data_IF_787859319192
#
_entry.id   IF_787859319192
#
_cell.length_a   1.000
_cell.length_b   1.000
_cell.length_c   1.000
_cell.angle_alpha   90.00
_cell.angle_beta   90.00
_cell.angle_gamma   90.00
#
_symmetry.space_group_name_H-M   'P 1'
#
loop_
_entity.id
_entity.type
_entity.pdbx_description
1 polymer ?
#
# COMPACT_ATOMS: atom_id res chain seq x y z
N UNK A 1 14.48 -13.74 2.85
CA UNK A 1 13.86 -14.40 4.68
C UNK A 1 13.26 -15.58 4.31
N UNK A 2 12.56 -16.13 5.44
CA UNK A 2 11.70 -17.03 6.11
C UNK A 2 10.64 -16.81 5.36
N UNK A 3 9.48 -18.13 5.78
CA UNK A 3 8.51 -18.09 5.33
C UNK A 3 7.75 -17.30 6.31
N UNK A 4 8.11 -16.78 7.55
CA UNK A 4 7.57 -15.81 8.30
C UNK A 4 7.89 -14.72 8.50
N UNK A 5 8.42 -14.37 6.92
CA UNK A 5 8.95 -13.08 6.75
C UNK A 5 10.42 -12.11 7.61
N UNK A 6 11.02 -13.36 8.58
CA UNK A 6 12.02 -12.52 9.00
C UNK A 6 13.29 -12.98 7.98
N UNK A 7 14.26 -11.83 8.25
CA UNK A 7 14.91 -11.58 7.84
C UNK A 7 16.40 -12.65 7.43
N UNK A 8 17.08 -13.26 6.02
CA UNK A 8 17.92 -13.99 6.21
C UNK A 8 19.23 -13.64 6.68
N UNK A 9 19.98 -13.93 7.70
CA UNK A 9 21.36 -13.57 8.30
C UNK A 9 22.03 -14.24 7.26
N UNK A 10 23.66 -13.98 7.29
CA UNK A 10 25.33 -14.92 6.63
C UNK A 10 25.13 -14.87 5.49
N UNK A 11 24.59 -14.02 4.53
CA UNK A 11 24.39 -14.13 3.31
C UNK A 11 23.53 -15.40 2.62
N UNK A 12 22.59 -15.85 3.72
CA UNK A 12 21.61 -17.05 2.94
C UNK A 12 20.32 -16.71 2.69
N UNK A 13 19.87 -17.32 1.98
CA UNK A 13 18.04 -17.36 2.05
C UNK A 13 17.69 -18.76 2.61
N UNK A 14 16.95 -18.76 3.18
CA UNK A 14 15.74 -19.98 3.78
C UNK A 14 15.13 -20.53 2.59
N UNK A 15 15.24 -21.54 2.37
CA UNK A 15 14.74 -22.47 1.16
C UNK A 15 13.90 -23.85 1.74
N UNK A 16 12.98 -23.88 0.72
CA UNK A 16 11.94 -25.37 1.48
C UNK A 16 12.42 -25.92 -0.27
N UNK A 17 13.01 -27.67 -0.12
CA UNK A 17 12.68 -28.62 -1.26
C UNK A 17 11.72 -29.27 -1.03
N UNK A 18 10.72 -29.95 -2.02
CA UNK A 18 10.02 -30.63 -1.63
C UNK A 18 9.84 -31.57 -2.96
N UNK A 19 9.33 -33.04 -3.09
CA UNK A 19 9.17 -33.08 -4.12
C UNK A 19 7.21 -33.28 -4.34
N UNK A 20 7.14 -33.06 -5.95
CA UNK A 20 5.83 -32.96 -6.10
C UNK A 20 4.82 -33.54 -5.65
N UNK A 21 5.01 -35.13 -5.73
CA UNK A 21 4.53 -35.87 -5.36
C UNK A 21 4.65 -36.47 -4.37
N UNK A 22 5.01 -35.79 -2.80
CA UNK A 22 5.43 -36.32 -1.21
C UNK A 22 5.92 -36.95 -1.17
N UNK A 23 6.54 -37.32 -1.67
CA UNK A 23 8.12 -38.39 -1.49
C UNK A 23 9.02 -37.42 -0.75
N UNK A 24 9.49 -37.87 0.38
CA UNK A 24 10.30 -37.16 1.41
C UNK A 24 11.21 -36.74 1.07
N UNK A 25 11.46 -35.24 0.97
CA UNK A 25 12.62 -34.30 1.12
C UNK A 25 13.66 -34.27 2.29
N UNK A 26 13.35 -34.52 3.26
CA UNK A 26 13.92 -34.16 4.97
C UNK A 26 15.24 -34.05 4.63
N UNK A 27 16.33 -34.95 3.82
CA UNK A 27 17.71 -34.48 3.76
C UNK A 27 18.35 -33.35 2.83
N UNK A 28 16.98 -32.39 2.25
CA UNK A 28 17.23 -31.39 1.05
C UNK A 28 18.18 -30.53 1.95
N UNK A 29 19.03 -29.58 1.39
CA UNK A 29 19.56 -27.98 2.21
C UNK A 29 18.18 -27.54 2.13
N UNK A 30 18.70 -26.38 3.57
CA UNK A 30 17.37 -25.60 4.04
C UNK A 30 17.78 -24.21 3.63
N UNK A 31 19.17 -23.64 2.97
CA UNK A 31 19.60 -22.78 2.75
C UNK A 31 20.01 -22.57 1.39
N UNK A 32 19.88 -21.46 0.34
CA UNK A 32 20.37 -21.00 -0.38
C UNK A 32 21.47 -19.90 -0.34
N UNK A 33 22.49 -20.21 -0.83
CA UNK A 33 23.52 -18.86 -0.90
C UNK A 33 23.55 -17.37 -1.37
N UNK A 34 23.83 -16.16 -1.24
CA UNK A 34 23.34 -14.78 -1.85
C UNK A 34 24.89 -14.77 -2.14
N UNK A 35 24.86 -14.46 -3.62
CA UNK A 35 26.49 -14.05 -4.43
C UNK A 35 27.09 -12.77 -3.75
N UNK A 36 28.39 -12.67 -2.98
CA UNK A 36 29.21 -11.72 -2.26
C UNK A 36 28.99 -10.57 -3.11
N UNK A 37 29.24 -10.18 -4.64
CA UNK A 37 29.29 -9.32 -5.50
C UNK A 37 27.82 -8.95 -6.10
N UNK A 38 26.28 -9.93 -5.39
CA UNK A 38 25.51 -9.33 -5.95
C UNK A 38 24.35 -9.98 -5.25
N UNK A 39 23.58 -9.28 -4.33
CA UNK A 39 22.52 -9.79 -3.15
C UNK A 39 21.61 -10.07 -3.89
N UNK A 40 21.01 -9.47 -5.41
CA UNK A 40 19.97 -10.37 -6.13
C UNK A 40 20.10 -11.59 -7.00
N UNK A 41 21.31 -11.89 -6.46
CA UNK A 41 21.47 -13.61 -6.61
C UNK A 41 21.69 -14.73 -6.32
N UNK A 42 20.79 -15.62 -5.67
CA UNK A 42 21.33 -16.57 -4.88
C UNK A 42 21.57 -17.78 -5.56
N UNK A 43 22.44 -18.79 -5.11
CA UNK A 43 22.39 -20.33 -5.82
C UNK A 43 22.37 -21.32 -4.77
N UNK A 44 21.80 -21.99 -4.99
CA UNK A 44 21.01 -23.63 -3.99
C UNK A 44 21.96 -24.55 -4.75
N UNK A 45 23.09 -25.36 -3.74
CA UNK A 45 23.72 -26.44 -4.32
C UNK A 45 23.00 -27.44 -4.02
N UNK A 46 22.68 -28.41 -4.91
CA UNK A 46 21.57 -29.31 -4.81
C UNK A 46 23.08 -30.98 -5.31
N UNK A 47 24.21 -30.87 -5.08
CA UNK A 47 24.46 -32.13 -5.42
C UNK A 47 24.69 -32.76 -4.53
N UNK A 48 25.30 -32.78 -3.71
CA UNK A 48 25.01 -33.94 -2.61
C UNK A 48 23.61 -34.54 -2.19
N UNK A 49 22.54 -34.23 -2.23
CA UNK A 49 21.83 -34.16 -2.44
C UNK A 49 21.05 -35.10 -3.46
N UNK A 50 21.15 -34.92 -4.66
CA UNK A 50 21.05 -35.53 -5.75
C UNK A 50 21.39 -37.00 -6.10
N UNK A 51 23.24 -36.96 -5.45
CA UNK A 51 23.56 -37.76 -5.26
C UNK A 51 23.33 -38.82 -4.38
N UNK A 52 22.99 -38.33 -2.95
CA UNK A 52 22.29 -39.11 -2.14
C UNK A 52 21.08 -39.77 -2.62
N UNK A 53 20.21 -39.26 -3.37
CA UNK A 53 18.43 -39.47 -3.69
C UNK A 53 18.70 -40.05 -4.95
N UNK A 54 19.22 -41.38 -5.69
CA UNK A 54 19.61 -41.82 -6.88
C UNK A 54 17.94 -42.42 -7.09
N UNK A 55 17.39 -43.02 -6.26
CA UNK A 55 16.25 -43.60 -6.40
C UNK A 55 15.28 -43.01 -6.65
N UNK A 56 15.11 -41.32 -6.78
CA UNK A 56 14.15 -40.32 -7.20
C UNK A 56 13.78 -40.27 -8.49
N UNK A 57 15.20 -40.93 -8.90
CA UNK A 57 15.85 -40.14 -10.24
C UNK A 57 13.62 -39.65 -11.65
N UNK A 58 14.22 -38.57 -12.12
CA UNK A 58 13.11 -38.49 -12.83
C UNK A 58 11.90 -38.05 -12.05
N UNK A 59 11.66 -37.49 -10.73
CA UNK A 59 10.54 -37.30 -9.86
C UNK A 59 11.14 -35.41 -10.29
N UNK A 60 9.70 -34.79 -10.16
CA UNK A 60 9.84 -33.26 -10.07
C UNK A 60 10.00 -33.11 -8.74
N UNK A 61 10.41 -31.74 -8.38
CA UNK A 61 10.40 -31.12 -7.08
C UNK A 61 10.49 -29.44 -7.02
N UNK A 62 9.87 -28.54 -6.13
CA UNK A 62 9.94 -27.41 -5.83
C UNK A 62 11.00 -27.17 -5.21
N UNK A 63 11.66 -25.95 -5.80
CA UNK A 63 12.15 -25.29 -4.14
C UNK A 63 11.38 -23.83 -4.46
N UNK A 64 10.87 -23.84 -3.02
CA UNK A 64 10.22 -22.38 -2.60
C UNK A 64 11.41 -21.66 -1.55
N UNK A 65 11.06 -19.95 -1.88
CA UNK A 65 11.69 -18.97 -0.71
C UNK A 65 11.02 -18.00 -1.09
N UNK A 66 11.11 -17.45 -0.32
CA UNK A 66 10.66 -15.67 0.01
C UNK A 66 11.68 -14.29 0.11
N UNK A 67 10.78 -13.65 -0.69
CA UNK A 67 11.57 -12.09 -0.99
C UNK A 67 10.47 -11.26 -0.42
N UNK A 68 10.90 -10.25 0.51
CA UNK A 68 9.88 -8.76 0.54
C UNK A 68 10.51 -7.95 -0.83
N UNK A 69 9.30 -7.03 -0.98
CA UNK A 69 9.44 -6.23 -1.77
C UNK A 69 10.33 -4.89 -1.20
N UNK A 70 11.12 -4.17 -1.96
CA UNK A 70 11.97 -3.56 -1.03
C UNK A 70 11.58 -2.01 -1.57
N UNK A 71 12.73 -0.87 -1.51
CA UNK A 71 12.44 0.63 -2.00
C UNK A 71 13.11 0.54 -3.46
N UNK A 72 13.81 -0.19 -3.82
CA UNK A 72 14.12 -0.54 -5.26
C UNK A 72 13.29 -1.57 -6.27
N UNK A 73 11.95 -1.99 -5.60
CA UNK A 73 11.01 -2.05 -6.93
C UNK A 73 10.79 -1.27 -8.02
N UNK A 74 10.91 -2.06 -9.21
CA UNK A 74 10.43 -1.20 -10.22
C UNK A 74 8.79 -1.76 -10.80
N UNK A 75 8.33 -0.96 -11.84
CA UNK A 75 6.87 -1.55 -12.43
C UNK A 75 6.71 -3.34 -12.59
N UNK A 76 8.13 -3.82 -12.89
CA UNK A 76 8.03 -4.91 -13.51
C UNK A 76 9.37 -5.11 -13.00
N UNK A 77 9.67 -6.27 -12.21
CA UNK A 77 10.45 -7.13 -11.20
C UNK A 77 10.62 -8.56 -12.20
N UNK A 78 11.71 -8.71 -12.92
CA UNK A 78 11.84 -10.13 -13.26
C UNK A 78 12.66 -11.11 -12.91
N UNK A 79 12.04 -12.57 -12.31
CA UNK A 79 13.16 -13.36 -11.43
C UNK A 79 13.30 -14.05 -12.22
N UNK A 80 14.46 -14.52 -12.51
CA UNK A 80 15.24 -15.42 -13.35
C UNK A 80 15.73 -17.15 -12.58
N UNK A 81 15.83 -18.00 -12.99
CA UNK A 81 15.61 -19.02 -12.78
C UNK A 81 16.75 -20.09 -13.76
N UNK A 82 17.58 -20.65 -13.58
CA UNK A 82 18.65 -21.69 -14.16
C UNK A 82 18.68 -22.55 -13.45
N UNK A 83 18.79 -23.75 -13.93
CA UNK A 83 19.94 -25.30 -13.51
C UNK A 83 21.12 -24.84 -13.92
N UNK A 84 22.33 -25.34 -13.11
CA UNK A 84 23.74 -25.69 -13.98
C UNK A 84 23.81 -27.77 -13.62
N UNK A 85 24.13 -28.19 -14.34
CA UNK A 85 24.12 -29.50 -14.19
C UNK A 85 24.97 -29.95 -15.00
N UNK A 86 25.90 -31.25 -14.40
CA UNK A 86 26.85 -31.92 -14.98
C UNK A 86 27.37 -33.18 -14.20
N UNK A 87 27.91 -34.06 -14.84
CA UNK A 87 28.94 -35.38 -14.33
C UNK A 87 29.94 -34.94 -13.42
N UNK A 88 30.64 -33.77 -14.43
CA UNK A 88 32.30 -33.44 -13.51
C UNK A 88 31.84 -31.55 -13.81
N UNK A 89 32.36 -31.27 -12.70
CA UNK A 89 31.94 -29.88 -12.32
C UNK A 89 33.00 -29.07 -13.14
N UNK A 90 33.99 -29.20 -14.18
CA UNK A 90 34.65 -28.73 -14.92
C UNK A 90 34.33 -28.63 -16.10
N UNK A 91 33.19 -29.28 -16.52
CA UNK A 91 32.17 -29.37 -17.36
C UNK A 91 30.88 -29.72 -17.04
N UNK A 92 30.20 -28.23 -17.05
CA UNK A 92 28.58 -28.35 -16.90
C UNK A 92 27.95 -27.47 -18.09
N UNK A 93 26.28 -28.24 -18.05
CA UNK A 93 25.86 -27.11 -18.46
C UNK A 93 24.92 -26.47 -18.47
N UNK A 94 24.25 -25.49 -18.37
CA UNK A 94 23.26 -24.05 -17.61
C UNK A 94 21.99 -24.57 -18.73
N UNK A 95 21.27 -24.36 -18.32
CA UNK A 95 19.54 -24.12 -18.54
C UNK A 95 19.31 -22.82 -19.02
N UNK A 96 18.67 -22.92 -20.11
CA UNK A 96 17.87 -21.32 -20.44
C UNK A 96 17.37 -21.11 -19.46
N UNK A 97 17.38 -19.92 -18.81
CA UNK A 97 16.43 -19.36 -17.74
C UNK A 97 15.25 -19.40 -18.06
N UNK A 98 14.28 -19.94 -17.07
CA UNK A 98 12.97 -19.86 -17.08
C UNK A 98 12.52 -18.39 -15.91
N UNK A 99 11.69 -17.42 -16.78
CA UNK A 99 11.53 -16.14 -16.14
C UNK A 99 10.39 -16.03 -15.88
N UNK A 100 9.68 -15.12 -14.65
CA UNK A 100 8.87 -14.93 -13.81
C UNK A 100 8.85 -13.31 -13.90
N UNK A 101 7.70 -12.55 -13.65
CA UNK A 101 7.59 -11.11 -13.40
C UNK A 101 6.29 -10.92 -12.22
N UNK A 102 7.08 -9.89 -11.15
CA UNK A 102 6.09 -9.51 -10.47
C UNK A 102 6.00 -8.35 -10.29
N UNK A 103 5.33 -7.82 -10.77
CA UNK A 103 4.52 -6.35 -11.00
C UNK A 103 4.28 -5.07 -9.33
N UNK A 104 4.85 -4.29 -9.48
CA UNK A 104 4.64 -3.35 -8.52
C UNK A 104 4.25 -1.96 -8.95
N UNK A 105 3.08 -1.15 -8.63
CA UNK A 105 2.71 -0.10 -9.25
C UNK A 105 2.87 1.44 -8.21
N UNK A 106 2.76 2.26 -8.90
CA UNK A 106 2.99 3.55 -8.03
C UNK A 106 1.61 3.76 -7.79
N UNK A 107 1.15 4.90 -6.87
CA UNK A 107 0.12 5.47 -6.15
C UNK A 107 0.24 6.65 -6.55
N UNK A 108 -0.05 7.64 -7.08
CA UNK A 108 -0.19 9.37 -7.89
C UNK A 108 -0.94 10.46 -7.40
N UNK A 109 -0.90 11.01 -6.19
CA UNK A 109 -1.63 11.62 -5.37
C UNK A 109 -1.61 13.18 -6.09
N UNK A 110 -2.71 13.88 -6.40
CA UNK A 110 -2.42 15.26 -6.45
C UNK A 110 -3.13 16.11 -5.13
N UNK A 111 -2.61 16.20 -4.02
CA UNK A 111 -3.06 16.96 -3.58
C UNK A 111 -3.15 18.43 -3.57
N UNK A 112 -4.47 19.36 -3.49
CA UNK A 112 -5.14 19.96 -3.82
C UNK A 112 -6.03 21.27 -3.14
N UNK A 113 -6.00 22.05 -3.60
CA UNK A 113 -7.47 23.30 -3.13
C UNK A 113 -8.31 23.32 -3.54
N UNK A 114 -9.33 22.72 -2.95
CA UNK A 114 -10.57 22.76 -3.76
C UNK A 114 -10.88 23.86 -4.52
N UNK A 115 -11.13 24.90 -4.14
CA UNK A 115 -11.92 26.26 -4.71
C UNK A 115 -10.14 26.77 -5.64
N UNK A 116 -9.04 26.96 -5.52
CA UNK A 116 -8.20 27.12 -6.39
C UNK A 116 -7.09 25.97 -7.55
N UNK A 117 -7.81 25.28 -7.09
CA UNK A 117 -6.78 24.08 -7.64
C UNK A 117 -5.46 23.81 -7.67
N UNK A 118 -4.74 24.94 -6.69
CA UNK A 118 -3.36 24.95 -6.47
C UNK A 118 -2.88 24.03 -5.67
N UNK A 119 -1.74 23.47 -6.01
CA UNK A 119 -0.75 22.32 -5.52
C UNK A 119 -1.17 22.63 -3.60
N UNK A 120 -1.10 21.59 -2.85
CA UNK A 120 -1.20 21.95 -1.70
C UNK A 120 0.70 20.99 -1.09
N UNK A 121 0.98 21.77 -0.27
CA UNK A 121 2.15 20.98 0.64
C UNK A 121 1.71 21.05 2.31
N UNK A 122 2.21 19.48 2.73
CA UNK A 122 2.47 19.52 4.13
C UNK A 122 1.36 18.71 4.67
N UNK A 123 0.67 18.60 3.88
CA UNK A 123 -0.70 17.33 3.96
C UNK A 123 0.10 16.20 4.09
N UNK A 124 -0.17 15.33 5.12
CA UNK A 124 0.30 13.92 5.63
C UNK A 124 -0.61 12.83 5.41
N UNK A 125 -0.40 11.75 5.17
CA UNK A 125 -1.22 10.49 4.24
C UNK A 125 -0.41 9.04 5.33
N UNK A 126 -1.40 8.34 5.44
CA UNK A 126 -0.93 6.96 6.02
C UNK A 126 -2.02 6.07 4.71
N UNK A 127 -1.05 4.92 3.96
CA UNK A 127 -1.99 3.81 3.64
C UNK A 127 -2.14 2.84 4.06
N UNK A 128 -3.44 2.13 3.82
CA UNK A 128 -3.90 0.86 4.81
C UNK A 128 -4.18 -0.25 3.74
N UNK A 129 -4.34 -1.88 4.12
CA UNK A 129 -4.64 -2.38 3.19
C UNK A 129 -5.95 -3.28 3.64
N UNK A 130 -6.26 -2.41 4.83
CA UNK A 130 -8.11 -3.11 4.95
C UNK A 130 -8.59 -1.20 5.20
N UNK A 131 -9.89 -1.11 5.12
CA UNK A 131 -10.92 -0.73 5.36
C UNK A 131 -10.74 -0.22 7.33
N UNK A 132 -10.80 -1.88 7.77
CA UNK A 132 -10.79 -1.66 9.26
C UNK A 132 -9.76 -1.07 9.89
N UNK A 133 -8.45 -1.33 9.33
CA UNK A 133 -7.31 -0.77 9.79
C UNK A 133 -7.30 0.69 9.39
N UNK A 134 -7.55 1.29 8.44
CA UNK A 134 -7.73 2.52 8.04
C UNK A 134 -8.60 3.12 9.22
N UNK A 135 -9.47 2.84 9.28
CA UNK A 135 -10.87 3.35 10.70
C UNK A 135 -9.67 3.62 11.87
N UNK A 136 -9.18 2.23 12.73
CA UNK A 136 -8.43 2.13 13.19
C UNK A 136 -7.32 2.85 13.39
N UNK A 137 -6.36 3.52 12.21
CA UNK A 137 -5.02 3.93 12.61
C UNK A 137 -3.79 2.77 12.57
N UNK A 138 -4.38 1.37 12.38
CA UNK A 138 -3.63 0.44 12.62
C UNK A 138 -3.05 -0.21 11.24
N UNK A 139 -1.97 -0.74 11.72
CA UNK A 139 -1.21 -1.78 10.72
C UNK A 139 -0.80 -0.92 9.10
N UNK A 140 -0.41 0.50 9.12
CA UNK A 140 -0.55 1.42 8.35
C UNK A 140 0.92 0.73 7.49
N UNK A 141 0.55 0.91 6.00
CA UNK A 141 1.91 0.62 5.61
C UNK A 141 3.43 1.30 5.46
N UNK A 142 4.27 0.70 5.84
CA UNK A 142 5.39 1.58 6.24
C UNK A 142 6.53 1.79 4.90
N UNK A 143 6.48 3.15 4.90
CA UNK A 143 7.21 3.62 3.71
C UNK A 143 8.75 3.97 3.51
N UNK A 144 9.52 4.29 2.74
CA UNK A 144 10.90 5.10 3.23
C UNK A 144 10.53 6.05 2.11
N UNK A 145 11.18 7.48 2.21
CA UNK A 145 11.61 8.58 0.78
C UNK A 145 11.00 9.92 1.76
N UNK A 146 11.29 10.93 0.65
CA UNK A 146 11.35 12.35 1.04
C UNK A 146 10.62 13.11 -0.44
N UNK A 147 10.69 14.25 -0.07
CA UNK A 147 9.96 15.32 -1.45
C UNK A 147 9.02 14.77 -2.17
N UNK A 148 7.50 14.25 -1.55
CA UNK A 148 6.73 13.99 -2.38
C UNK A 148 7.18 12.40 -2.84
N UNK A 149 8.10 11.73 -2.76
CA UNK A 149 8.65 10.52 -3.51
C UNK A 149 8.58 9.15 -2.52
N UNK A 150 7.84 8.93 -2.63
CA UNK A 150 8.60 7.45 -1.28
C UNK A 150 8.31 6.01 -1.98
N UNK A 151 8.61 4.81 -1.17
CA UNK A 151 8.46 3.62 -1.39
C UNK A 151 8.02 3.04 -0.57
N UNK A 152 7.07 1.43 -0.69
CA UNK A 152 7.14 0.87 0.30
C UNK A 152 7.71 0.22 1.11
N UNK A 153 8.51 0.08 1.78
CA UNK A 153 9.61 -0.21 2.36
C UNK A 153 9.37 -1.12 4.28
N UNK A 154 9.13 -2.53 3.83
CA UNK A 154 8.80 -3.48 4.52
C UNK A 154 9.82 -3.55 6.15
N UNK A 155 11.01 -2.58 6.20
CA UNK A 155 12.13 -2.63 7.61
C UNK A 155 11.71 -1.14 7.63
N UNK A 156 11.28 -0.16 7.01
CA UNK A 156 10.74 1.18 7.89
C UNK A 156 10.06 1.12 8.94
N UNK A 157 10.20 2.34 10.14
CA UNK A 157 9.30 2.23 10.74
C UNK A 157 8.36 3.62 10.46
N UNK A 158 8.84 4.24 9.66
CA UNK A 158 7.64 5.31 8.98
C UNK A 158 6.60 4.91 8.20
N UNK A 159 5.31 5.37 8.65
CA UNK A 159 3.86 5.19 8.07
C UNK A 159 3.33 6.72 7.32
N UNK A 160 4.02 7.93 7.72
CA UNK A 160 3.42 8.96 6.43
C UNK A 160 4.67 9.53 6.08
N UNK A 161 3.80 9.65 4.56
CA UNK A 161 4.34 10.56 3.54
C UNK A 161 3.56 11.48 3.03
N UNK A 162 4.65 12.78 2.65
CA UNK A 162 4.10 14.01 2.80
C UNK A 162 3.85 14.56 1.28
N UNK A 163 2.96 15.31 1.06
CA UNK A 163 3.17 16.51 -0.01
C UNK A 163 3.67 17.59 0.16
N UNK A 164 4.08 17.86 -1.20
CA UNK A 164 5.08 18.93 -1.40
C UNK A 164 4.24 20.03 -2.48
N UNK A 165 5.08 21.12 -2.29
CA UNK A 165 4.95 21.96 -3.40
C UNK A 165 4.67 22.30 -4.53
N UNK A 166 5.96 21.71 -5.22
CA UNK A 166 6.59 21.40 -6.37
C UNK A 166 5.31 19.94 -7.05
N UNK A 167 5.42 20.39 -8.40
CA UNK A 167 4.50 19.23 -9.32
C UNK A 167 5.71 17.90 -9.74
N UNK A 168 5.08 17.02 -9.57
CA UNK A 168 6.61 16.31 -9.61
C UNK A 168 5.97 15.15 -11.08
N UNK A 169 4.89 16.12 -11.99
CA UNK A 169 4.46 15.24 -13.32
C UNK A 169 2.98 15.40 -12.99
N UNK A 170 2.34 16.50 -13.03
CA UNK A 170 0.67 16.13 -12.49
C UNK A 170 0.30 15.82 -11.04
N UNK A 171 1.29 15.62 -10.40
CA UNK A 171 0.93 14.93 -8.78
C UNK A 171 1.84 15.62 -7.90
N UNK A 172 1.52 15.60 -6.70
CA UNK A 172 2.68 16.05 -5.86
C UNK A 172 2.88 15.23 -4.29
N UNK A 173 2.71 13.75 -4.88
CA UNK A 173 2.63 13.00 -3.89
C UNK A 173 2.58 11.69 -4.62
N UNK A 174 3.90 10.78 -4.02
CA UNK A 174 3.75 9.25 -5.04
C UNK A 174 3.96 8.31 -3.41
N UNK A 175 3.46 6.98 -4.11
CA UNK A 175 3.94 5.74 -3.36
C UNK A 175 3.97 4.62 -4.14
N UNK A 176 5.30 3.98 -4.49
CA UNK A 176 6.07 3.45 -5.26
C UNK A 176 5.89 1.68 -4.74
N UNK A 177 5.99 0.60 -5.18
CA UNK A 177 5.98 -0.42 -4.46
C UNK A 177 4.73 -1.32 -4.29
N UNK A 178 3.75 -0.86 -4.75
CA UNK A 178 2.49 -1.10 -4.13
C UNK A 178 1.84 -2.56 -5.55
N UNK A 179 1.06 -3.39 -4.65
CA UNK A 179 0.67 -4.21 -5.77
C UNK A 179 -0.78 -3.98 -6.23
N UNK A 180 -1.17 -5.03 -7.44
CA UNK A 180 -2.56 -4.77 -7.87
C UNK A 180 -3.67 -5.20 -6.67
N UNK A 181 -4.36 -4.22 -5.96
CA UNK A 181 -4.70 -4.55 -4.90
C UNK A 181 -6.11 -3.28 -4.42
N UNK A 182 -7.10 -3.54 -3.49
CA UNK A 182 -7.62 -2.66 -2.78
C UNK A 182 -6.50 -1.49 -1.86
N UNK A 183 -6.72 -0.28 -1.50
CA UNK A 183 -5.71 0.17 -0.57
C UNK A 183 -7.42 1.47 0.35
N UNK A 184 -6.83 1.71 1.15
CA UNK A 184 -7.60 2.58 1.77
C UNK A 184 -6.26 3.97 2.44
N UNK A 185 -6.80 5.01 1.56
CA UNK A 185 -5.40 6.34 2.08
C UNK A 185 -6.21 7.11 3.31
N UNK A 186 -5.39 7.54 3.97
CA UNK A 186 -6.46 8.00 4.80
C UNK A 186 -5.36 9.49 5.50
N UNK A 187 -5.87 11.05 5.26
CA UNK A 187 -5.32 12.25 5.62
C UNK A 187 -4.66 12.22 7.40
N UNK A 188 -3.69 11.93 7.26
CA UNK A 188 -3.56 11.98 9.24
C UNK A 188 -3.46 13.62 9.34
N UNK A 189 -2.97 14.39 9.09
CA UNK A 189 -2.63 15.75 9.09
C UNK A 189 -3.33 16.80 7.71
N UNK A 190 -4.05 17.41 8.03
CA UNK A 190 -4.42 18.70 6.66
C UNK A 190 -3.24 19.96 6.78
N UNK A 191 -2.71 20.46 5.47
CA UNK A 191 -2.06 21.27 5.04
C UNK A 191 -2.51 22.39 6.63
N UNK A 192 -1.55 23.50 6.58
CA UNK A 192 -1.81 24.81 7.15
C UNK A 192 -3.36 25.71 6.75
N UNK A 193 -4.42 25.57 7.55
CA UNK A 193 -5.33 26.53 7.46
C UNK A 193 -6.48 25.78 6.39
N UNK A 194 -6.59 24.03 6.31
CA UNK A 194 -7.02 23.00 5.43
C UNK A 194 -7.95 22.61 6.38
N UNK A 195 -9.12 22.07 6.23
CA UNK A 195 -10.20 21.49 7.00
C UNK A 195 -9.37 19.60 6.19
N UNK A 196 -8.93 18.64 7.35
CA UNK A 196 -8.51 17.59 7.06
C UNK A 196 -9.63 16.66 6.52
N UNK A 197 -9.66 15.94 5.86
CA UNK A 197 -10.80 14.75 5.41
C UNK A 197 -11.41 13.57 6.74
N UNK A 198 -12.33 13.47 6.82
CA UNK A 198 -12.64 12.56 7.97
C UNK A 198 -12.82 11.10 7.57
N UNK A 199 -12.75 11.39 6.14
CA UNK A 199 -13.24 9.67 6.13
C UNK A 199 -12.01 8.89 4.78
N UNK A 200 -11.74 7.65 4.83
CA UNK A 200 -10.47 7.25 4.31
C UNK A 200 -11.00 6.91 2.64
N UNK A 201 -9.78 7.12 1.88
CA UNK A 201 -10.28 7.46 0.50
C UNK A 201 -10.01 5.79 -0.24
N UNK A 202 -10.78 4.84 -0.70
CA UNK A 202 -10.49 3.75 -1.13
C UNK A 202 -9.44 4.08 -2.73
N UNK A 203 -8.47 3.47 -2.81
CA UNK A 203 -7.43 3.46 -4.23
C UNK A 203 -7.76 1.58 -4.61
N UNK A 204 -8.22 1.57 -5.79
CA UNK A 204 -7.98 -0.06 -6.30
C UNK A 204 -6.99 0.78 -7.57
N UNK A 205 -5.97 -0.59 -7.31
CA UNK A 205 -5.08 -0.55 -8.47
C UNK A 205 -5.57 -2.15 -8.95
N UNK A 206 -5.57 -1.94 -10.50
CA UNK A 206 -5.95 -3.18 -10.79
C UNK A 206 -4.86 -3.60 -12.40
N UNK A 207 -4.06 -4.71 -12.49
CA UNK A 207 -2.64 -5.33 -13.10
C UNK A 207 -3.98 -4.77 -14.52
N UNK A 208 -3.04 -4.17 -15.64
CA UNK A 208 -3.97 -4.62 -16.75
C UNK A 208 -2.53 -5.00 -17.57
N UNK A 209 -2.60 -6.11 -18.45
CA UNK A 209 -1.50 -6.68 -18.50
C UNK A 209 -0.30 -7.07 -18.51
N UNK A 210 0.96 -6.91 -18.91
CA UNK A 210 2.27 -7.20 -18.31
C UNK A 210 2.80 -5.59 -18.05
N UNK A 211 2.49 -4.24 -18.61
CA UNK A 211 3.17 -3.49 -18.43
C UNK A 211 2.41 -2.40 -18.19
N UNK A 212 1.29 -2.98 -17.87
CA UNK A 212 -0.18 -1.48 -17.71
C UNK A 212 -0.90 -2.07 -16.76
N UNK A 213 -1.91 -0.64 -15.93
CA UNK A 213 -2.41 -1.04 -14.79
C UNK A 213 -3.58 0.55 -14.52
N UNK A 214 -4.47 0.39 -14.28
CA UNK A 214 -5.66 1.12 -13.96
C UNK A 214 -5.79 1.32 -12.20
N UNK A 215 -5.98 2.46 -12.09
CA UNK A 215 -6.25 3.36 -11.01
C UNK A 215 -7.92 3.24 -10.69
N UNK A 216 -8.25 3.60 -9.75
CA UNK A 216 -9.53 4.13 -9.45
C UNK A 216 -9.85 4.70 -8.02
N UNK A 217 -10.34 5.73 -7.79
CA UNK A 217 -11.08 6.55 -6.50
C UNK A 217 -12.21 6.08 -6.18
N UNK A 218 -12.55 5.59 -5.01
CA UNK A 218 -13.43 5.45 -4.55
C UNK A 218 -14.88 4.76 -5.81
N UNK A 219 -14.29 3.65 -6.75
CA UNK A 219 -14.80 2.98 -7.67
C UNK A 219 -14.85 3.79 -8.72
N UNK A 220 -14.30 5.11 -9.01
CA UNK A 220 -14.47 5.92 -10.27
C UNK A 220 -13.56 5.25 -10.99
N UNK A 221 -12.72 5.23 -11.95
CA UNK A 221 -11.90 4.96 -12.68
C UNK A 221 -11.01 6.46 -13.02
N UNK A 222 -9.70 6.83 -12.80
CA UNK A 222 -8.92 7.83 -12.97
C UNK A 222 -7.79 7.49 -14.72
N UNK A 223 -8.17 8.09 -15.17
CA UNK A 223 -7.91 7.65 -16.52
C UNK A 223 -6.92 8.51 -16.82
N UNK A 224 -5.92 9.48 -16.01
CA UNK A 224 -4.02 9.31 -16.07
C UNK A 224 -3.49 8.55 -14.87
N UNK A 225 -4.19 8.08 -13.86
CA UNK A 225 -4.13 7.40 -12.83
C UNK A 225 -3.36 8.03 -12.06
N UNK A 226 -3.90 9.53 -11.59
CA UNK A 226 -3.35 10.68 -10.71
C UNK A 226 -4.80 10.82 -9.52
N UNK A 227 -4.34 10.51 -8.43
CA UNK A 227 -6.30 10.48 -7.85
C UNK A 227 -6.00 11.97 -6.87
N UNK A 228 -6.79 12.96 -7.32
CA UNK A 228 -7.25 14.37 -7.00
C UNK A 228 -7.40 14.31 -5.38
N UNK A 229 -6.99 14.77 -4.51
CA UNK A 229 -7.09 14.82 -2.97
C UNK A 229 -7.60 16.60 -2.87
N UNK A 230 -8.75 16.67 -2.38
CA UNK A 230 -8.99 18.00 -2.51
C UNK A 230 -9.22 18.63 -0.32
N UNK A 231 -8.69 19.51 -0.06
CA UNK A 231 -8.86 20.14 0.91
C UNK A 231 -9.88 21.54 0.57
N UNK A 232 -10.78 21.68 1.53
CA UNK A 232 -11.45 22.92 1.63
C UNK A 232 -10.61 24.04 3.07
N UNK A 233 -10.67 25.39 2.51
CA UNK A 233 -10.60 25.98 3.83
C UNK A 233 -11.95 26.59 4.41
N UNK A 234 -12.31 26.77 5.82
CA UNK A 234 -13.52 27.37 6.35
C UNK A 234 -13.96 26.76 7.33
N UNK A 235 -14.68 26.78 8.05
CA UNK A 235 -15.14 26.28 9.60
C UNK A 235 -16.05 25.31 8.66
N UNK A 236 -15.38 24.06 9.94
CA UNK A 236 -16.21 22.87 10.07
C UNK A 236 -17.99 23.25 10.70
N UNK A 237 -17.84 24.31 11.15
CA UNK A 237 -19.47 24.53 11.26
C UNK A 237 -20.41 24.08 10.34
N UNK A 238 -21.67 23.27 10.99
CA UNK A 238 -22.43 22.69 10.01
C UNK A 238 -22.81 24.16 9.54
N UNK A 239 -23.55 24.22 8.40
CA UNK A 239 -24.10 25.35 7.53
C UNK A 239 -25.07 25.31 8.42
N UNK A 240 -25.46 26.34 8.80
CA UNK A 240 -26.35 27.24 9.76
C UNK A 240 -27.35 27.34 8.71
N UNK A 241 -27.23 27.65 7.42
CA UNK A 241 -28.37 27.75 6.08
C UNK A 241 -29.25 26.17 5.73
N UNK A 242 -29.06 25.54 6.47
CA UNK A 242 -29.87 24.50 6.34
C UNK A 242 -31.29 24.05 7.21
N UNK A 243 -31.40 22.79 7.17
CA UNK A 243 -32.48 21.97 8.20
C UNK A 243 -31.99 22.76 9.74
N UNK A 244 -31.06 22.60 10.31
CA UNK A 244 -30.41 23.60 11.84
C UNK A 244 -31.15 24.57 12.06
N UNK A 245 -31.07 25.86 10.79
CA UNK A 245 -31.37 27.39 10.71
C UNK A 245 -32.88 26.85 11.19
N UNK A 246 -34.02 26.07 9.94
CA UNK A 246 -35.30 26.51 10.27
C UNK A 246 -35.61 25.42 11.90
N UNK A 247 -35.29 24.72 12.49
CA UNK A 247 -34.96 23.87 13.47
C UNK A 247 -34.78 24.99 14.60
N UNK A 248 -33.87 26.03 15.02
CA UNK A 248 -33.59 27.00 15.88
C UNK A 248 -34.89 27.64 15.58
N UNK A 249 -35.09 28.02 14.03
CA UNK A 249 -36.15 29.58 13.96
C UNK A 249 -37.18 28.73 14.73
N UNK A 250 -37.44 27.64 14.36
CA UNK A 250 -39.33 26.83 14.86
C UNK A 250 -38.94 27.02 16.58
N UNK A 251 -37.79 26.70 16.99
CA UNK A 251 -37.47 26.49 18.85
C UNK A 251 -37.96 27.91 19.49
N UNK A 252 -36.77 29.07 18.27
CA UNK A 252 -37.26 30.77 19.17
C UNK A 252 -38.73 31.03 18.96
N UNK A 253 -39.08 30.79 17.59
CA UNK A 253 -40.97 31.07 17.89
C UNK A 253 -41.64 30.71 18.53
N UNK A 254 -41.17 29.14 18.99
CA UNK A 254 -42.18 28.67 20.14
C UNK A 254 -41.86 29.09 21.67
N UNK A 255 -40.45 29.96 21.80
CA UNK A 255 -40.25 30.36 22.75
C UNK A 255 -41.02 31.67 22.96
N UNK A 256 -40.29 32.57 22.14
CA UNK A 256 -41.98 33.87 22.04
C UNK A 256 -43.09 33.86 22.21
N UNK A 257 -43.74 33.07 21.51
CA UNK A 257 -45.29 32.62 21.69
C UNK A 257 -45.60 31.81 23.38
N UNK A 258 -44.69 30.90 23.78
CA UNK A 258 -44.94 30.49 25.06
C UNK A 258 -44.60 32.32 25.67
N UNK A 259 -44.15 32.69 25.68
CA UNK A 259 -43.87 34.03 26.55
C UNK A 259 -44.90 34.79 26.62
N UNK A 260 -45.78 34.77 25.43
CA UNK A 260 -46.55 36.22 25.06
C UNK A 260 -47.86 35.19 25.72
N UNK A 261 -47.91 33.91 25.71
CA UNK A 261 -49.23 33.16 25.98
C UNK A 261 -49.44 33.79 27.60
N UNK A 262 -47.96 33.23 28.10
CA UNK A 262 -47.70 33.31 29.34
C UNK A 262 -48.48 34.56 30.03
N UNK A 263 -47.93 35.67 29.18
CA UNK A 263 -47.87 37.76 29.86
C UNK A 263 -49.53 37.92 29.23
N UNK A 264 -50.18 37.01 28.50
CA UNK A 264 -51.80 37.21 27.97
C UNK A 264 -52.84 36.63 29.24
N UNK A 265 -52.13 35.67 29.80
CA UNK A 265 -52.82 35.01 30.96
C UNK A 265 -52.58 35.29 32.17
N UNK A 266 -51.60 36.00 32.48
CA UNK A 266 -51.43 36.22 33.45
C UNK A 266 -52.11 37.78 33.85
N UNK A 267 -51.98 38.69 32.95
CA UNK A 267 -52.88 39.78 32.83
C UNK A 267 -54.80 39.40 32.97
N UNK A 268 -55.06 38.63 32.13
CA UNK A 268 -56.52 38.02 32.53
C UNK A 268 -56.92 37.69 33.72
N UNK A 269 -55.55 37.27 34.62
CA UNK A 269 -56.02 36.96 36.01
C UNK A 269 -56.18 38.48 37.20
N UNK A 270 -55.46 39.43 36.36
CA UNK A 270 -55.64 40.81 37.32
C UNK A 270 -56.39 41.62 36.82
N UNK A 271 -58.15 41.26 35.74
CA UNK A 271 -58.67 42.02 35.94
C UNK A 271 -60.10 41.16 36.49
#
# INVERSE_FOLDING_TARGET
NDANGTACTDNKVAVKVAFTDGTDASTAPTTAALATNNSKKMSLDLSTWVRANQGNKGKAFTVTYYAKVNKDAEVTNNNKASLEYGNNPSDTTTTTPSEAKTNTYPLDIKKINKKTSGLLAGAKFSLYRSETDAKNGENAITVTGSNGNYVVDPVSTTTEFVSVEKDLGGYNLRVNGLEAKDYWLVETQAPEGFNKLTDPIKVTITKDGDTNWTVKKNNTAEDDKIIDVENSTGSLLPSTGGRGAIAFAVIAALLVFGVAVSFIRDKRKEA
#
